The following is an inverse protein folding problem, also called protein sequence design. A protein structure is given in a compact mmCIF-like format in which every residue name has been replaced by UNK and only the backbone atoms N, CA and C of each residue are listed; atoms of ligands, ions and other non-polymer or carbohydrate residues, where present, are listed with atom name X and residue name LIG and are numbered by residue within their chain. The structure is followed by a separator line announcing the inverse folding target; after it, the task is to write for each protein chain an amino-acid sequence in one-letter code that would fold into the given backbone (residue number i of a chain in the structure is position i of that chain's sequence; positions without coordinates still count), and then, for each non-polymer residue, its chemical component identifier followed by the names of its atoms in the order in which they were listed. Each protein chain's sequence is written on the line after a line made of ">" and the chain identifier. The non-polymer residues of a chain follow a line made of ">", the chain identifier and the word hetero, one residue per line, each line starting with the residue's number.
data_IF_690951138914
#
_entry.id   IF_690951138914
#
_cell.length_a   1.000
_cell.length_b   1.000
_cell.length_c   1.000
_cell.angle_alpha   90.00
_cell.angle_beta   90.00
_cell.angle_gamma   90.00
#
_symmetry.space_group_name_H-M   'P 1'
#
loop_
_entity.id
_entity.type
_entity.pdbx_description
1 polymer ?
#
# COMPACT_ATOMS: atom_id res chain seq x y z
N UNK A 1 -7.60 19.55 -0.64
CA UNK A 1 -6.30 19.08 -0.46
C UNK A 1 -5.50 20.70 -1.17
N UNK A 2 -4.23 20.70 -0.67
CA UNK A 2 -3.53 21.96 -0.75
C UNK A 2 -2.95 21.83 -1.98
N UNK A 3 -2.21 23.04 -2.37
CA UNK A 3 -1.02 23.40 -3.66
C UNK A 3 0.34 22.42 -3.18
N UNK A 4 0.58 22.15 -2.50
CA UNK A 4 1.65 21.68 -2.03
C UNK A 4 1.63 20.00 -2.60
N UNK A 5 0.49 20.02 -1.85
CA UNK A 5 -0.10 18.20 -1.62
C UNK A 5 -0.77 17.85 -3.49
N UNK A 6 -0.49 18.75 -4.18
CA UNK A 6 -0.31 18.89 -5.46
C UNK A 6 0.76 19.07 -6.50
N UNK A 7 1.73 19.12 -5.61
CA UNK A 7 3.15 19.58 -6.08
C UNK A 7 3.77 17.92 -6.02
N UNK A 8 3.69 17.51 -4.85
CA UNK A 8 4.28 16.41 -4.50
C UNK A 8 3.50 15.19 -5.05
N UNK A 9 2.00 14.74 -5.50
CA UNK A 9 1.73 14.11 -6.30
C UNK A 9 2.27 13.99 -7.68
N UNK A 10 2.57 15.42 -7.94
CA UNK A 10 2.71 15.86 -9.71
C UNK A 10 4.46 15.15 -9.68
N UNK A 11 5.36 15.41 -9.11
CA UNK A 11 6.57 14.96 -9.07
C UNK A 11 6.35 13.47 -8.18
N UNK A 12 5.63 12.76 -7.76
CA UNK A 12 5.83 11.47 -7.68
C UNK A 12 5.26 10.65 -8.95
N UNK A 13 4.05 11.27 -9.76
CA UNK A 13 3.62 10.54 -10.80
C UNK A 13 5.05 10.81 -11.91
N UNK A 14 5.40 11.77 -11.88
CA UNK A 14 7.07 11.60 -12.82
C UNK A 14 7.42 10.61 -12.45
N UNK A 15 8.16 10.32 -11.65
CA UNK A 15 8.85 8.98 -10.98
C UNK A 15 8.71 7.68 -11.07
N UNK A 16 6.51 7.72 -11.05
CA UNK A 16 5.84 6.72 -11.48
C UNK A 16 5.79 6.39 -12.73
N UNK A 17 6.25 7.48 -13.68
CA UNK A 17 6.40 6.99 -15.30
C UNK A 17 7.42 6.85 -15.73
N UNK A 18 8.08 7.67 -15.45
CA UNK A 18 9.80 7.34 -16.08
C UNK A 18 10.22 5.59 -15.18
N UNK A 19 9.59 5.14 -13.84
CA UNK A 19 10.64 4.39 -12.79
C UNK A 19 9.69 2.99 -13.61
N UNK A 20 8.44 3.39 -13.01
CA UNK A 20 7.76 1.88 -13.08
C UNK A 20 6.88 1.64 -14.05
N UNK A 21 6.73 2.51 -14.98
CA UNK A 21 5.74 2.21 -15.91
C UNK A 21 6.24 1.95 -17.18
N UNK A 22 5.95 0.79 -17.97
CA UNK A 22 6.91 0.17 -19.25
C UNK A 22 5.74 -0.47 -20.37
N UNK A 23 5.65 0.52 -21.45
CA UNK A 23 4.82 -0.12 -22.88
C UNK A 23 5.35 -1.42 -23.23
N UNK A 24 5.06 -2.74 -22.87
CA UNK A 24 5.47 -3.55 -23.40
C UNK A 24 4.07 -4.42 -23.50
N UNK A 25 4.50 -5.60 -24.16
CA UNK A 25 3.33 -6.92 -24.08
C UNK A 25 4.04 -7.97 -23.09
N UNK A 26 2.98 -8.13 -22.24
CA UNK A 26 3.61 -9.25 -20.96
C UNK A 26 2.07 -10.16 -20.70
N UNK A 27 2.66 -11.32 -19.84
CA UNK A 27 1.64 -12.09 -19.88
C UNK A 27 1.74 -12.05 -18.17
N UNK A 28 0.42 -11.57 -17.31
CA UNK A 28 0.31 -11.26 -16.46
C UNK A 28 0.37 -12.69 -15.63
N UNK A 29 0.73 -12.68 -14.20
CA UNK A 29 0.33 -13.81 -13.66
C UNK A 29 -1.58 -14.57 -13.85
N UNK A 30 -1.97 -13.93 -14.19
CA UNK A 30 -3.47 -14.12 -14.25
C UNK A 30 -3.28 -15.30 -15.67
N UNK A 31 -2.33 -15.08 -16.81
CA UNK A 31 -2.61 -15.45 -17.68
C UNK A 31 -2.91 -14.68 -18.79
N UNK A 32 -3.63 -13.38 -18.37
CA UNK A 32 -3.79 -12.27 -19.27
C UNK A 32 -3.12 -11.64 -20.27
N UNK A 33 -3.16 -11.13 -21.01
CA UNK A 33 -2.34 -10.33 -21.96
C UNK A 33 -2.43 -8.75 -21.85
N UNK A 34 -1.15 -8.07 -21.04
CA UNK A 34 -1.49 -6.70 -20.94
C UNK A 34 -0.41 -6.54 -21.71
N UNK A 35 -0.82 -4.97 -22.43
CA UNK A 35 0.69 -4.28 -23.36
C UNK A 35 0.79 -3.43 -22.69
N UNK A 36 1.32 -3.31 -21.27
CA UNK A 36 1.90 -2.64 -20.10
C UNK A 36 1.99 -3.39 -19.33
N UNK A 37 2.81 -2.81 -17.92
CA UNK A 37 3.35 -3.35 -16.67
C UNK A 37 3.42 -2.42 -16.30
N UNK A 38 3.02 -2.54 -14.84
CA UNK A 38 3.71 -1.74 -13.45
C UNK A 38 3.90 -1.89 -13.01
N UNK A 39 5.53 -1.79 -11.74
CA UNK A 39 6.13 -1.74 -10.96
C UNK A 39 6.70 -1.00 -9.73
N UNK A 40 5.85 -0.67 -8.92
CA UNK A 40 5.52 0.39 -8.27
C UNK A 40 7.22 0.24 -7.56
N UNK A 41 7.36 -0.99 -7.08
CA UNK A 41 9.12 -1.25 -6.12
C UNK A 41 10.06 -0.28 -6.41
N UNK A 42 9.51 -0.08 -7.91
CA UNK A 42 11.14 0.87 -8.60
C UNK A 42 11.39 2.22 -8.23
N UNK A 43 10.03 2.80 -8.14
CA UNK A 43 9.30 4.07 -7.33
C UNK A 43 9.77 3.66 -5.83
N UNK A 44 8.71 3.04 -5.15
CA UNK A 44 9.38 2.59 -3.53
C UNK A 44 10.30 2.69 -3.23
N UNK A 45 11.48 2.10 -4.36
CA UNK A 45 13.17 1.67 -3.32
C UNK A 45 13.85 3.46 -4.38
N UNK A 46 12.68 4.07 -4.88
CA UNK A 46 13.89 5.11 -5.16
C UNK A 46 13.71 6.23 -3.86
N UNK A 47 14.69 7.15 -3.40
CA UNK A 47 15.05 7.74 -2.39
C UNK A 47 13.82 8.62 -2.51
N UNK A 48 13.89 9.70 -3.22
CA UNK A 48 13.35 11.10 -3.51
C UNK A 48 11.40 9.85 -3.69
N UNK A 49 11.01 8.85 -4.49
CA UNK A 49 9.91 7.98 -4.49
C UNK A 49 9.57 7.54 -3.52
N UNK A 50 9.96 6.98 -2.31
CA UNK A 50 10.14 6.94 -0.63
C UNK A 50 9.52 7.74 -0.09
N UNK A 51 10.30 8.84 -0.14
CA UNK A 51 10.02 9.55 0.50
C UNK A 51 8.70 10.23 -0.02
N UNK A 52 8.20 10.52 -1.33
CA UNK A 52 7.23 11.06 -2.06
C UNK A 52 6.01 10.27 -1.35
N UNK A 53 5.85 8.33 -1.54
CA UNK A 53 4.71 7.92 -1.27
C UNK A 53 4.73 8.09 0.30
N UNK A 54 5.44 8.43 1.51
CA UNK A 54 5.63 8.21 2.70
C UNK A 54 4.51 9.34 2.85
N UNK A 55 5.03 10.38 2.49
CA UNK A 55 4.18 12.33 2.57
C UNK A 55 2.55 11.89 2.21
N UNK A 56 2.92 11.11 0.77
CA UNK A 56 1.38 11.41 0.34
C UNK A 56 0.17 10.80 1.19
N UNK A 57 0.64 9.70 1.01
CA UNK A 57 -0.05 8.03 2.39
C UNK A 57 -0.21 8.30 3.52
N UNK A 58 0.84 9.28 4.25
CA UNK A 58 0.36 9.48 5.53
C UNK A 58 -0.80 10.49 6.02
N UNK A 59 -0.91 11.67 4.75
CA UNK A 59 -1.55 12.61 4.39
C UNK A 59 -2.54 12.27 3.99
N UNK A 60 -3.22 11.24 3.42
CA UNK A 60 -4.44 10.32 3.22
C UNK A 60 -4.59 9.90 4.11
N UNK A 61 -4.00 9.47 5.02
CA UNK A 61 -4.22 8.47 6.43
C UNK A 61 -4.75 9.28 7.30
N UNK A 62 -3.81 10.50 7.72
CA UNK A 62 -4.14 11.85 8.50
C UNK A 62 -5.38 12.74 8.36
N UNK A 63 -5.92 12.58 6.86
CA UNK A 63 -7.71 13.44 6.53
C UNK A 63 -8.58 12.71 6.71
N UNK A 64 -8.13 11.36 7.17
CA UNK A 64 -9.30 10.02 7.11
C UNK A 64 -9.63 10.04 8.58
N UNK A 65 -11.10 9.63 8.29
CA UNK A 65 -11.79 9.87 9.93
C UNK A 65 -11.97 8.25 10.96
N UNK A 66 -10.83 7.89 10.02
CA UNK A 66 -11.00 5.95 10.16
C UNK A 66 -9.95 5.72 11.47
N UNK A 67 -9.27 6.86 11.90
CA UNK A 67 -8.33 6.58 13.23
C UNK A 67 -7.26 5.58 13.20
N UNK A 68 -6.87 5.23 12.25
CA UNK A 68 -5.54 4.55 12.00
C UNK A 68 -4.48 4.35 12.94
N UNK A 69 -4.11 3.06 13.16
CA UNK A 69 -2.79 3.30 14.56
C UNK A 69 -1.60 2.84 14.30
N UNK A 70 -1.63 2.06 13.01
CA UNK A 70 -0.85 1.40 12.26
C UNK A 70 -0.64 1.16 11.38
N UNK A 71 0.18 0.80 10.18
CA UNK A 71 0.20 0.30 8.79
C UNK A 71 1.00 -0.76 8.50
N UNK A 72 0.83 -1.47 7.71
CA UNK A 72 1.61 -2.50 6.72
C UNK A 72 0.84 -2.91 5.83
N UNK A 73 1.45 -4.32 4.84
CA UNK A 73 0.65 -5.18 3.66
C UNK A 73 1.82 -5.98 3.34
N UNK A 74 0.98 -6.58 2.68
CA UNK A 74 2.20 -8.29 2.00
C UNK A 74 3.49 -7.88 1.91
N UNK A 75 4.24 -8.61 2.28
CA UNK A 75 5.81 -8.24 1.46
C UNK A 75 6.02 -8.99 -0.04
N UNK A 76 6.40 -8.61 -0.96
CA UNK A 76 7.55 -7.36 -0.66
C UNK A 76 7.02 -6.52 -0.99
N UNK A 77 5.87 -6.20 -2.07
CA UNK A 77 5.34 -4.66 -2.32
C UNK A 77 5.03 -3.42 -1.17
N UNK A 78 4.56 -4.14 -0.01
CA UNK A 78 4.01 -3.24 1.01
C UNK A 78 5.57 -2.68 1.72
N UNK A 79 6.35 -3.25 1.87
CA UNK A 79 7.84 -3.44 2.91
C UNK A 79 8.27 -1.67 2.72
N UNK A 80 8.37 -1.40 1.73
CA UNK A 80 9.00 0.36 1.49
C UNK A 80 8.40 0.75 1.82
N UNK A 81 6.79 0.68 1.47
CA UNK A 81 5.96 1.63 1.48
C UNK A 81 5.38 1.73 2.86
N UNK A 82 5.65 1.00 4.33
CA UNK A 82 4.93 0.85 5.32
C UNK A 82 6.06 1.47 5.79
N UNK A 83 7.30 1.52 5.67
CA UNK A 83 8.53 2.22 5.75
C UNK A 83 8.69 3.30 6.08
N UNK A 84 8.61 3.99 4.71
CA UNK A 84 8.31 4.88 4.39
C UNK A 84 7.07 5.85 5.35
N UNK A 85 6.20 5.34 5.48
CA UNK A 85 4.99 6.00 6.01
C UNK A 85 5.54 6.09 7.84
N UNK A 86 6.10 5.23 8.05
CA UNK A 86 6.45 4.96 9.51
C UNK A 86 7.33 6.17 9.65
N UNK A 87 8.92 6.68 8.99
CA UNK A 87 9.57 7.26 9.22
C UNK A 87 8.80 8.94 9.11
N UNK A 88 8.00 8.90 8.01
CA UNK A 88 7.43 10.26 7.94
C UNK A 88 6.42 10.47 8.69
N UNK A 89 5.80 9.58 9.38
CA UNK A 89 4.71 9.97 10.48
C UNK A 89 5.52 10.19 11.93
N UNK A 90 6.54 9.62 12.66
CA UNK A 90 7.71 10.25 13.18
C UNK A 90 8.24 11.58 12.66
N UNK A 91 8.71 11.91 12.03
CA UNK A 91 8.74 12.86 11.65
C UNK A 91 7.92 14.30 11.99
N UNK A 92 6.61 13.81 11.37
CA UNK A 92 5.66 14.77 11.73
C UNK A 92 5.30 14.96 13.02
N UNK A 93 5.78 13.98 13.60
CA UNK A 93 5.03 14.03 15.29
C UNK A 93 4.02 13.73 16.09
N UNK A 94 3.20 12.68 14.72
CA UNK A 94 2.35 11.77 15.25
C UNK A 94 2.71 10.23 14.73
N UNK A 95 3.41 9.33 14.86
CA UNK A 95 3.84 8.24 14.33
C UNK A 95 3.18 7.02 14.67
N UNK A 96 3.42 6.30 13.45
CA UNK A 96 2.45 4.96 13.05
C UNK A 96 3.47 3.73 12.89
N UNK A 97 3.12 3.13 13.65
CA UNK A 97 3.77 2.02 13.75
C UNK A 97 3.69 1.18 12.26
N UNK A 98 4.97 0.25 11.71
CA UNK A 98 4.93 -0.31 10.79
C UNK A 98 4.73 -1.97 11.11
N UNK A 99 3.84 -2.44 10.21
CA UNK A 99 4.42 -4.04 10.51
C UNK A 99 4.10 -4.66 9.16
N UNK A 100 4.68 -5.92 8.89
CA UNK A 100 4.59 -6.53 7.42
C UNK A 100 3.90 -8.08 7.37
N UNK A 101 3.45 -8.07 6.84
CA UNK A 101 2.51 -9.14 6.31
C UNK A 101 2.97 -10.76 5.21
N UNK A 102 3.48 -11.67 6.22
CA UNK A 102 4.17 -12.64 5.63
C UNK A 102 3.21 -13.32 4.68
N UNK A 103 4.03 -13.35 3.33
CA UNK A 103 3.89 -14.44 2.51
C UNK A 103 3.24 -15.88 2.86
N UNK A 104 4.38 -16.53 3.64
CA UNK A 104 4.01 -17.72 4.58
C UNK A 104 3.97 -17.43 6.50
N UNK A 105 3.51 -18.19 7.23
CA UNK A 105 3.70 -17.94 8.46
C UNK A 105 5.00 -18.25 8.52
N UNK A 106 5.31 -18.09 10.32
CA UNK A 106 6.62 -18.12 10.70
C UNK A 106 6.95 -19.81 10.95
N UNK A 107 7.71 -20.45 9.85
CA UNK A 107 7.90 -21.89 10.12
C UNK A 107 8.65 -22.41 11.48
N UNK A 108 9.09 -21.67 12.24
CA UNK A 108 9.49 -22.42 13.77
C UNK A 108 8.97 -21.34 14.56
N UNK A 109 8.04 -21.75 15.62
CA UNK A 109 7.56 -20.94 16.77
C UNK A 109 5.53 -21.11 16.87
N UNK A 110 4.93 -20.02 16.69
CA UNK A 110 3.96 -19.64 17.39
C UNK A 110 3.03 -19.69 15.35
N UNK A 111 3.34 -19.92 14.02
CA UNK A 111 2.80 -19.95 13.14
C UNK A 111 2.44 -18.87 12.41
N UNK A 112 3.33 -17.64 13.34
CA UNK A 112 2.60 -15.83 12.95
C UNK A 112 2.60 -15.57 11.52
N UNK A 113 1.73 -14.83 10.93
CA UNK A 113 1.68 -13.65 9.62
C UNK A 113 2.79 -12.73 9.99
N UNK A 114 2.59 -12.12 11.45
CA UNK A 114 3.02 -10.56 11.22
C UNK A 114 4.09 -10.47 11.65
N UNK A 115 4.69 -9.61 11.26
CA UNK A 115 6.14 -8.84 11.54
C UNK A 115 6.00 -7.52 12.22
N UNK A 116 6.45 -7.16 13.63
CA UNK A 116 6.52 -5.92 14.14
C UNK A 116 4.86 -5.82 15.17
N UNK A 117 4.83 -6.88 14.91
CA UNK A 117 3.30 -6.81 16.24
C UNK A 117 3.52 -6.78 17.39
N UNK A 118 4.98 -6.54 18.08
CA UNK A 118 5.23 -5.66 19.71
C UNK A 118 4.71 -4.60 19.60
N UNK A 119 4.65 -3.83 18.32
CA UNK A 119 4.54 -2.34 18.44
C UNK A 119 3.14 -1.95 18.30
N UNK A 120 2.17 -3.13 18.20
CA UNK A 120 0.96 -2.62 18.36
C UNK A 120 -0.07 -3.08 19.48
N UNK A 121 -0.77 -2.39 19.75
CA UNK A 121 -2.02 -2.53 20.57
C UNK A 121 -2.86 -4.04 20.51
N UNK A 122 -3.58 -4.66 20.82
CA UNK A 122 -4.49 -5.29 20.67
C UNK A 122 -5.63 -4.87 20.20
N UNK A 123 -6.15 -5.56 18.95
CA UNK A 123 -7.41 -5.20 18.40
C UNK A 123 -6.98 -3.67 17.64
N UNK A 124 -5.78 -3.08 17.53
CA UNK A 124 -5.41 -1.76 17.04
C UNK A 124 -6.27 -1.57 15.50
N UNK A 125 -6.96 -0.61 15.36
CA UNK A 125 -7.25 -0.61 13.79
C UNK A 125 -5.75 -0.41 12.98
N UNK A 126 -5.93 -0.75 11.65
CA UNK A 126 -5.01 -0.56 11.34
C UNK A 126 -5.30 -0.27 9.62
N UNK A 127 -4.11 0.09 8.58
CA UNK A 127 -4.60 0.01 7.26
C UNK A 127 -3.68 -0.68 6.16
N UNK A 128 -4.44 -1.41 5.59
CA UNK A 128 -3.58 -2.23 4.43
C UNK A 128 -2.83 -1.15 3.26
N UNK A 129 -1.63 -1.35 3.15
CA UNK A 129 -0.75 -0.59 2.49
C UNK A 129 -0.21 -1.83 1.24
N UNK A 130 -0.16 -1.17 -0.09
CA UNK A 130 0.27 -2.11 -1.62
C UNK A 130 0.69 -0.92 -2.61
N UNK A 131 1.62 -1.43 -3.30
CA UNK A 131 2.44 -1.27 -4.02
C UNK A 131 1.21 -1.01 -5.64
N UNK A 132 0.84 -1.97 -6.06
CA UNK A 132 0.25 -1.95 -7.39
C UNK A 132 -1.00 -3.17 -6.86
N UNK A 133 -2.55 -2.46 -7.19
CA UNK A 133 -4.19 -3.30 -6.88
C UNK A 133 -4.46 -3.28 -8.13
N UNK A 134 -4.36 -4.97 -8.62
CA UNK A 134 -4.95 -5.39 -9.57
C UNK A 134 -6.85 -5.84 -9.24
N UNK A 135 -6.59 -6.97 -9.23
CA UNK A 135 -7.64 -7.85 -8.92
C UNK A 135 -8.21 -7.67 -7.30
N UNK A 136 -6.96 -7.02 -6.57
CA UNK A 136 -7.46 -7.10 -5.10
C UNK A 136 -7.32 -8.44 -4.08
N UNK A 137 -6.99 -9.44 -5.01
CA UNK A 137 -6.80 -10.49 -3.82
C UNK A 137 -5.36 -10.71 -2.89
N UNK A 138 -4.35 -10.02 -3.52
CA UNK A 138 -3.25 -9.91 -2.01
C UNK A 138 -3.53 -9.08 -1.55
N UNK A 139 -4.37 -7.97 -1.72
CA UNK A 139 -4.84 -7.15 -0.39
C UNK A 139 -5.81 -7.40 0.33
N UNK A 140 -6.66 -8.55 0.24
CA UNK A 140 -8.03 -8.85 0.77
C UNK A 140 -7.28 -10.09 1.49
N UNK A 141 -6.39 -11.11 1.19
CA UNK A 141 -5.15 -12.16 1.44
C UNK A 141 -4.63 -11.13 2.79
N UNK A 142 -4.03 -10.55 2.58
CA UNK A 142 -3.31 -9.55 3.52
C UNK A 142 -4.01 -9.26 4.94
N UNK A 143 -5.15 -8.63 4.51
CA UNK A 143 -6.28 -8.35 5.28
C UNK A 143 -6.84 -9.34 5.87
N UNK A 144 -7.30 -10.62 5.68
CA UNK A 144 -7.47 -12.01 6.31
C UNK A 144 -6.76 -12.32 7.38
N UNK A 145 -5.02 -12.24 7.12
CA UNK A 145 -4.01 -12.93 7.82
C UNK A 145 -3.73 -11.47 9.29
N UNK A 146 -3.80 -10.28 9.04
CA UNK A 146 -4.22 -9.49 9.74
C UNK A 146 -4.96 -9.38 11.22
N UNK A 147 -6.11 -9.73 10.76
CA UNK A 147 -7.58 -9.83 11.72
C UNK A 147 -7.15 -11.56 12.11
N UNK A 148 -6.84 -12.27 11.52
CA UNK A 148 -6.58 -13.58 12.23
C UNK A 148 -5.26 -13.34 13.17
N UNK A 149 -4.49 -12.21 13.16
CA UNK A 149 -3.45 -12.03 14.32
C UNK A 149 -4.01 -10.84 15.29
N UNK A 150 -5.39 -10.69 15.05
CA UNK A 150 -6.20 -9.82 16.41
C UNK A 150 -5.96 -8.09 15.79
N UNK A 151 -5.78 -7.98 14.40
CA UNK A 151 -5.83 -6.37 14.22
C UNK A 151 -7.17 -6.15 13.48
N UNK A 152 -7.73 -4.94 13.38
CA UNK A 152 -8.83 -4.76 12.98
C UNK A 152 -8.76 -3.71 11.60
N UNK A 153 -8.64 -4.36 10.67
CA UNK A 153 -7.99 -3.99 8.99
C UNK A 153 -9.57 -2.71 8.88
N UNK A 154 -9.18 -1.43 8.49
CA UNK A 154 -10.55 -0.44 8.55
C UNK A 154 -9.97 0.39 6.75
N UNK A 155 -9.11 0.45 6.19
CA UNK A 155 -8.52 0.75 4.98
C UNK A 155 -7.67 -0.44 4.15
N UNK A 156 -7.80 -0.12 2.41
CA UNK A 156 -6.41 -0.63 2.33
C UNK A 156 -5.87 0.63 1.12
N UNK A 157 -5.11 0.97 1.02
CA UNK A 157 -4.25 1.98 0.57
C UNK A 157 -3.30 1.63 -0.70
N UNK A 158 -3.21 1.99 -1.51
CA UNK A 158 -2.76 2.24 -2.89
C UNK A 158 -1.67 3.04 -3.26
N UNK A 159 -0.37 2.53 -4.33
CA UNK A 159 0.49 3.57 -4.82
C UNK A 159 -0.36 3.73 -5.86
N UNK A 160 -0.55 2.86 -6.73
CA UNK A 160 -1.58 2.28 -7.88
C UNK A 160 -2.30 1.59 -8.17
N UNK A 161 -3.86 2.43 -8.46
CA UNK A 161 -4.98 1.11 -8.80
C UNK A 161 -4.97 1.02 -10.18
N UNK A 162 -4.89 -0.13 -10.81
CA UNK A 162 -4.89 -0.50 -12.21
C UNK A 162 -6.50 -0.83 -12.91
N UNK A 163 -7.56 -0.29 -11.82
CA UNK A 163 -8.60 -0.13 -11.90
C UNK A 163 -9.05 -1.26 -12.32
N UNK A 164 -8.72 -2.98 -12.54
CA UNK A 164 -9.36 -4.07 -13.06
C UNK A 164 -9.93 -5.07 -12.01
N UNK A 165 -10.60 -4.28 -11.11
CA UNK A 165 -11.84 -4.91 -10.45
C UNK A 165 -11.62 -4.95 -8.78
N UNK A 166 -10.16 -4.17 -9.03
CA UNK A 166 -9.46 -5.00 -7.06
C UNK A 166 -10.19 -3.55 -5.74
N UNK A 167 -10.60 -2.40 -6.33
CA UNK A 167 -11.06 -1.06 -5.99
C UNK A 167 -12.62 -1.66 -5.28
N UNK A 168 -13.29 -1.98 -6.05
CA UNK A 168 -14.46 -2.59 -5.95
C UNK A 168 -14.68 -3.63 -5.18
N UNK A 169 -13.73 -4.77 -5.14
CA UNK A 169 -13.43 -5.88 -4.38
C UNK A 169 -13.16 -5.85 -2.94
N UNK A 170 -12.36 -4.98 -2.81
CA UNK A 170 -11.84 -4.56 -1.57
C UNK A 170 -13.27 -3.99 -0.54
N UNK A 171 -13.55 -2.93 -1.48
CA UNK A 171 -15.14 -2.23 -0.59
C UNK A 171 -16.16 -3.11 -0.89
N UNK A 172 -16.51 -3.69 -1.66
CA UNK A 172 -17.72 -4.85 -1.40
C UNK A 172 -17.44 -5.74 0.26
N UNK A 173 -16.11 -6.11 0.57
CA UNK A 173 -16.04 -6.60 1.47
C UNK A 173 -15.64 -5.64 2.78
N UNK A 174 -15.95 -4.64 2.74
CA UNK A 174 -16.67 -3.73 4.18
C UNK A 174 -15.24 -2.99 4.08
N UNK A 175 -14.05 -2.86 3.32
CA UNK A 175 -12.82 -1.94 3.79
C UNK A 175 -12.79 -0.74 2.43
N UNK A 176 -12.36 0.25 3.22
CA UNK A 176 -12.03 1.83 2.31
C UNK A 176 -11.16 1.57 1.29
N UNK A 177 -11.48 2.22 0.75
CA UNK A 177 -10.30 1.88 -0.84
C UNK A 177 -9.77 3.29 -1.50
N UNK A 178 -8.23 3.52 -1.13
CA UNK A 178 -7.85 4.54 -1.92
C UNK A 178 -6.73 4.32 -2.10
N UNK A 179 -6.16 4.99 -3.77
CA UNK A 179 -4.84 5.10 -4.22
C UNK A 179 -4.53 6.05 -4.78
N UNK A 180 -3.02 6.74 -4.48
CA UNK A 180 -2.54 7.68 -5.17
C UNK A 180 -2.70 8.00 -6.68
N UNK A 181 -2.46 6.91 -7.08
CA UNK A 181 -3.05 7.26 -8.99
C UNK A 181 -4.14 6.17 -9.22
N UNK A 182 -4.28 6.14 -10.33
CA UNK A 182 -4.77 5.02 -11.42
C UNK A 182 -4.43 4.66 -12.32
N UNK A 183 -4.85 3.61 -12.90
CA UNK A 183 -4.14 3.46 -14.55
C UNK A 183 -3.86 4.70 -15.12
N UNK A 184 -5.38 5.18 -15.50
CA UNK A 184 -5.32 6.48 -16.31
C UNK A 184 -4.52 7.53 -16.23
N UNK A 185 -4.16 7.65 -14.83
CA UNK A 185 -3.10 8.84 -14.39
C UNK A 185 -1.71 8.45 -15.24
N UNK A 186 -1.53 7.29 -14.85
CA UNK A 186 0.30 6.23 -15.44
C UNK A 186 0.36 6.69 -16.45
N UNK A 187 -0.79 5.90 -17.63
CA UNK A 187 -0.74 5.35 -18.97
C UNK A 187 -1.12 6.39 -19.40
N UNK A 188 -2.35 7.24 -19.39
CA UNK A 188 -2.85 8.14 -20.10
C UNK A 188 -3.99 8.04 -20.59
#
# INVERSE_FOLDING_TARGET
>A
MTEEFKKLKSKLLQIVKEKSYEKKDVILASGKKSDFYIDCRQTTLHPEGAYLVGKILYSMIKESDLKIEAIGGPTMGADPIATAIAVVSHLEGNPLPAFIVRKEPKKHGLGQWIEGKKNLANGAKVAIVEDVVTTGGSSIQAVKRAEEEGLKVVAVFAVVDREEGGAEKIREAGYEFNAIFTKRDVVG
#
